data_IF_058809015548
#
_entry.id   IF_058809015548
#
_cell.length_a   1.000
_cell.length_b   1.000
_cell.length_c   1.000
_cell.angle_alpha   90.00
_cell.angle_beta   90.00
_cell.angle_gamma   90.00
#
_symmetry.space_group_name_H-M   'P 1'
#
loop_
_entity.id
_entity.type
_entity.pdbx_description
1 polymer ?
#
# COMPACT_ATOMS: atom_id res chain seq x y z
N UNK A 1 11.92 18.42 3.32
CA UNK A 1 12.91 17.05 3.72
C UNK A 1 11.76 15.69 4.36
N UNK A 2 12.13 14.61 3.13
CA UNK A 2 11.04 13.61 3.52
C UNK A 2 11.09 13.28 5.53
N UNK A 3 9.88 13.14 6.08
CA UNK A 3 9.85 12.95 7.36
C UNK A 3 8.90 11.89 7.17
N UNK A 4 9.10 11.07 8.17
CA UNK A 4 8.44 9.38 8.09
C UNK A 4 8.02 9.20 9.97
N UNK A 5 6.55 8.93 10.22
CA UNK A 5 6.39 8.40 11.82
C UNK A 5 6.89 6.84 11.67
N UNK A 6 8.00 7.26 12.53
CA UNK A 6 8.85 5.85 13.22
C UNK A 6 7.94 5.54 13.78
N UNK A 7 7.44 3.82 13.39
CA UNK A 7 6.28 3.29 14.09
C UNK A 7 6.92 2.30 16.01
N UNK A 8 8.17 2.97 16.07
CA UNK A 8 8.94 2.32 17.14
C UNK A 8 8.83 2.94 18.05
N UNK A 9 8.70 4.84 17.96
CA UNK A 9 8.78 5.21 18.67
C UNK A 9 7.66 6.34 18.71
N UNK A 10 6.71 6.31 17.73
CA UNK A 10 5.42 7.02 17.45
C UNK A 10 5.98 8.78 16.76
N UNK A 11 7.28 8.95 16.64
CA UNK A 11 7.64 10.37 16.58
C UNK A 11 8.46 10.58 15.23
N UNK A 12 7.56 11.66 14.35
CA UNK A 12 8.33 12.12 13.02
C UNK A 12 9.42 12.63 13.04
N UNK A 13 10.43 11.92 12.30
CA UNK A 13 11.65 11.58 11.84
C UNK A 13 11.76 11.88 10.77
N UNK A 14 13.60 12.30 10.21
CA UNK A 14 13.83 12.18 8.98
C UNK A 14 14.20 11.25 8.27
N UNK A 15 13.39 10.57 7.49
CA UNK A 15 14.41 9.23 6.67
C UNK A 15 15.03 9.18 6.59
N UNK A 16 16.30 10.04 5.46
CA UNK A 16 17.80 10.19 5.66
C UNK A 16 18.64 10.91 6.78
N UNK A 17 19.02 10.12 7.22
CA UNK A 17 19.46 10.67 8.67
C UNK A 17 21.24 11.14 8.19
N UNK A 18 21.44 10.06 7.09
CA UNK A 18 23.21 10.71 6.18
C UNK A 18 22.88 11.11 5.34
N UNK A 19 23.70 12.48 4.72
CA UNK A 19 23.68 12.64 3.50
C UNK A 19 24.74 11.91 2.61
N UNK A 20 25.32 10.84 3.16
CA UNK A 20 26.45 10.44 2.48
C UNK A 20 26.52 9.20 2.34
N UNK A 21 25.56 8.27 1.93
CA UNK A 21 25.46 7.15 1.36
C UNK A 21 24.23 6.28 0.55
N UNK A 22 23.98 5.45 0.42
CA UNK A 22 22.93 4.65 -0.30
C UNK A 22 21.91 4.08 0.79
N UNK A 23 20.32 4.93 0.61
CA UNK A 23 19.34 4.54 1.52
C UNK A 23 18.85 3.28 1.28
N UNK A 24 18.84 2.31 2.70
CA UNK A 24 18.64 0.68 1.81
C UNK A 24 16.92 1.19 2.66
N UNK A 25 16.23 0.61 1.62
CA UNK A 25 14.37 0.68 1.61
C UNK A 25 14.13 -0.90 2.01
N UNK A 26 13.99 -1.34 2.89
CA UNK A 26 13.32 -3.25 2.99
C UNK A 26 12.29 -3.72 3.39
N UNK A 27 11.51 -3.86 2.51
CA UNK A 27 10.79 -4.34 3.08
C UNK A 27 10.23 -5.73 3.39
N UNK A 28 9.84 -6.27 4.56
CA UNK A 28 8.97 -7.07 4.80
C UNK A 28 8.17 -8.05 4.79
N UNK A 29 7.98 -8.67 3.84
CA UNK A 29 6.85 -9.66 3.28
C UNK A 29 7.07 -11.27 3.69
N UNK A 30 6.33 -11.59 5.00
CA UNK A 30 5.69 -12.92 4.87
C UNK A 30 4.77 -13.82 4.89
N UNK A 31 3.96 -13.23 3.87
CA UNK A 31 2.73 -13.60 3.65
C UNK A 31 2.64 -13.39 1.79
N UNK A 32 1.73 -14.22 1.28
CA UNK A 32 1.29 -13.75 -0.23
C UNK A 32 0.42 -13.62 -0.04
N UNK A 33 -0.14 -11.98 0.52
CA UNK A 33 -1.35 -11.50 0.55
C UNK A 33 -1.45 -9.86 -0.02
N UNK A 34 -2.79 -9.17 0.39
CA UNK A 34 -2.82 -7.85 -0.21
C UNK A 34 -1.91 -7.04 1.01
N UNK A 35 -2.13 -7.28 2.35
CA UNK A 35 -1.48 -6.64 2.96
C UNK A 35 -0.15 -6.58 2.86
N UNK A 36 0.74 -7.18 2.71
CA UNK A 36 2.07 -7.69 1.60
C UNK A 36 2.35 -6.96 0.33
N UNK A 37 1.25 -7.01 -0.42
CA UNK A 37 1.50 -6.27 -1.47
C UNK A 37 1.42 -4.93 -1.05
N UNK A 38 0.62 -4.67 -0.63
CA UNK A 38 1.01 -2.97 0.16
C UNK A 38 1.96 -2.61 0.72
N UNK A 39 2.62 -3.65 1.25
CA UNK A 39 4.04 -3.43 1.96
C UNK A 39 5.04 -2.53 0.92
N UNK A 40 4.84 -3.89 -0.20
CA UNK A 40 5.62 -3.43 -1.35
C UNK A 40 5.58 -2.25 -1.99
N UNK A 41 4.20 -2.14 -2.15
CA UNK A 41 4.00 -0.48 -2.75
C UNK A 41 4.77 0.69 -1.91
N UNK A 42 3.99 0.35 -1.03
CA UNK A 42 4.56 2.06 0.31
C UNK A 42 5.90 1.63 -0.26
N UNK A 43 6.82 0.59 -0.11
CA UNK A 43 8.61 0.32 -0.29
C UNK A 43 8.84 1.36 -1.82
N UNK A 44 8.07 0.76 -2.50
CA UNK A 44 8.32 1.48 -3.85
C UNK A 44 8.09 3.06 -3.80
N UNK A 45 6.70 3.48 -3.41
CA UNK A 45 6.51 4.48 -3.33
C UNK A 45 7.51 5.59 -2.28
N UNK A 46 8.03 5.15 -1.57
CA UNK A 46 8.67 5.26 -0.64
C UNK A 46 10.49 5.87 -1.19
N UNK A 47 11.15 4.54 -2.27
CA UNK A 47 11.97 4.97 -3.04
C UNK A 47 12.09 5.68 -4.22
N UNK A 48 10.72 6.07 -4.73
CA UNK A 48 10.52 6.78 -5.57
C UNK A 48 10.42 8.48 -4.87
N UNK A 49 10.14 8.82 -3.91
CA UNK A 49 9.79 9.98 -3.21
C UNK A 49 11.28 10.29 -2.94
N UNK A 50 12.54 9.18 -2.34
CA UNK A 50 13.32 9.43 -2.23
C UNK A 50 14.15 10.14 -3.38
N UNK A 51 14.19 9.38 -4.26
CA UNK A 51 14.97 9.45 -5.27
C UNK A 51 14.70 11.06 -6.43
N UNK A 52 12.70 11.49 -6.14
CA UNK A 52 12.92 12.67 -6.52
C UNK A 52 13.47 14.12 -5.44
N UNK A 53 13.97 13.33 -4.36
CA UNK A 53 14.38 13.92 -3.49
C UNK A 53 15.92 14.09 -3.76
N UNK A 54 16.71 13.56 -4.57
CA UNK A 54 18.03 13.27 -4.93
C UNK A 54 18.70 12.42 -4.08
N UNK A 55 17.95 11.42 -3.26
CA UNK A 55 18.80 10.19 -2.57
C UNK A 55 18.94 9.41 -3.28
N UNK A 56 20.10 8.50 -3.63
CA UNK A 56 19.97 7.35 -4.02
C UNK A 56 19.42 6.25 -2.88
N UNK A 57 19.12 5.29 -4.03
CA UNK A 57 18.03 4.08 -3.05
C UNK A 57 18.30 3.06 -3.13
N UNK A 58 18.53 1.93 -2.75
CA UNK A 58 18.78 0.59 -2.88
C UNK A 58 17.49 -0.27 -2.23
N UNK A 59 16.66 -0.98 -2.76
CA UNK A 59 15.21 -1.50 -2.45
C UNK A 59 15.52 -3.18 -2.30
N UNK A 60 15.26 -3.27 -1.25
CA UNK A 60 15.61 -4.76 -0.36
C UNK A 60 14.44 -5.40 -0.60
N UNK A 61 13.75 -6.79 -1.19
CA UNK A 61 13.11 -7.87 -0.38
C UNK A 61 13.61 -9.14 -1.38
N UNK A 62 12.71 -10.05 -0.70
CA UNK A 62 12.19 -11.55 -1.01
C UNK A 62 10.99 -11.95 -1.06
N UNK A 63 10.50 -11.32 -2.19
CA UNK A 63 8.85 -11.86 -1.73
C UNK A 63 8.93 -13.11 -2.45
N UNK A 64 7.74 -14.27 -2.24
CA UNK A 64 7.44 -15.38 -3.34
C UNK A 64 7.26 -14.90 -4.15
N UNK A 65 7.54 -15.91 -5.34
CA UNK A 65 7.72 -15.52 -6.42
C UNK A 65 5.81 -15.56 -7.16
N UNK A 66 4.95 -15.82 -6.52
CA UNK A 66 3.04 -15.26 -6.53
C UNK A 66 3.25 -13.95 -6.49
N UNK A 67 3.48 -13.19 -5.23
CA UNK A 67 3.31 -12.42 -4.87
C UNK A 67 4.55 -11.32 -5.60
N UNK A 68 5.73 -11.65 -5.99
CA UNK A 68 6.40 -10.58 -7.07
C UNK A 68 5.49 -10.77 -8.45
N UNK A 69 5.00 -11.52 -9.16
CA UNK A 69 4.16 -11.85 -10.35
C UNK A 69 3.30 -10.59 -10.18
N UNK A 70 2.32 -10.38 -8.70
CA UNK A 70 1.31 -9.45 -8.56
C UNK A 70 2.05 -8.26 -8.38
N UNK A 71 3.45 -8.12 -7.75
CA UNK A 71 3.99 -6.50 -8.01
C UNK A 71 4.33 -5.60 -9.46
N UNK A 72 4.64 -6.90 -10.28
CA UNK A 72 5.33 -6.34 -11.24
C UNK A 72 3.74 -6.02 -12.47
N UNK A 73 2.76 -6.92 -11.87
CA UNK A 73 1.50 -6.51 -12.58
C UNK A 73 1.26 -5.29 -12.23
N UNK A 74 1.70 -4.45 -11.00
CA UNK A 74 1.59 -3.07 -10.35
C UNK A 74 2.14 -2.09 -10.68
N UNK A 75 3.55 -2.48 -11.76
CA UNK A 75 4.60 -1.56 -11.81
C UNK A 75 5.20 -1.22 -10.60
N UNK A 76 5.35 -1.77 -9.38
CA UNK A 76 5.90 -1.52 -8.71
C UNK A 76 7.63 -2.20 -9.24
N UNK A 77 8.63 -1.25 -8.86
CA UNK A 77 10.02 -1.47 -8.94
C UNK A 77 10.66 -2.39 -8.39
N UNK A 78 11.48 -3.46 -9.09
CA UNK A 78 12.22 -4.86 -8.66
C UNK A 78 12.74 -4.35 -7.53
N UNK A 79 12.94 -5.22 -6.70
CA UNK A 79 14.13 -5.34 -5.32
C UNK A 79 14.78 -5.67 -6.05
N UNK A 80 16.50 -5.02 -5.95
CA UNK A 80 17.79 -5.38 -6.79
C UNK A 80 18.81 -5.52 -5.22
N UNK A 81 18.32 -5.25 -4.65
CA UNK A 81 19.31 -5.28 -3.12
C UNK A 81 19.43 -6.28 -2.35
N UNK A 82 21.03 -6.15 -1.69
CA UNK A 82 21.10 -7.33 -0.77
C UNK A 82 20.32 -7.19 0.53
N UNK A 83 20.02 -7.67 1.21
CA UNK A 83 19.86 -7.29 2.59
C UNK A 83 21.08 -7.03 3.48
N UNK A 84 21.21 -6.29 4.54
CA UNK A 84 22.35 -6.23 5.60
C UNK A 84 23.17 -5.33 4.84
N UNK A 85 23.18 -4.74 3.86
CA UNK A 85 23.99 -3.70 3.67
C UNK A 85 24.69 -2.09 4.48
N UNK A 86 25.57 -2.02 4.04
CA UNK A 86 26.27 -1.19 5.16
C UNK A 86 25.22 0.54 4.74
N UNK A 87 24.68 0.89 5.74
CA UNK A 87 24.08 2.04 4.90
C UNK A 87 22.56 2.22 6.45
N UNK A 88 21.79 3.53 6.40
CA UNK A 88 20.77 3.87 7.13
C UNK A 88 19.52 2.94 6.27
N UNK A 89 18.66 2.35 7.25
CA UNK A 89 18.11 1.39 6.77
C UNK A 89 16.96 1.81 7.24
N UNK A 90 15.64 1.83 6.52
CA UNK A 90 14.19 2.11 6.48
C UNK A 90 13.58 0.64 5.97
N UNK A 91 12.88 0.32 7.00
CA UNK A 91 12.48 -1.03 7.23
C UNK A 91 10.60 -1.25 7.22
N UNK A 92 10.14 -1.24 6.12
CA UNK A 92 8.48 -1.01 5.49
C UNK A 92 7.85 -2.65 5.80
N UNK A 93 7.07 -2.38 7.29
CA UNK A 93 6.32 -3.74 7.95
C UNK A 93 5.13 -3.50 8.19
N UNK A 94 4.32 -4.79 7.59
CA UNK A 94 3.10 -4.82 8.19
C UNK A 94 3.15 -4.49 9.29
N UNK A 95 1.49 -4.02 9.77
CA UNK A 95 1.41 -3.44 11.11
C UNK A 95 0.46 -4.94 11.82
N UNK A 96 1.14 -5.40 12.92
CA UNK A 96 0.86 -6.75 13.63
C UNK A 96 -0.70 -6.07 14.52
N UNK A 97 -1.44 -6.70 13.09
CA UNK A 97 -2.91 -6.48 13.85
C UNK A 97 -3.42 -5.16 14.79
N UNK A 98 -4.03 -4.52 14.03
CA UNK A 98 -4.84 -3.26 14.43
C UNK A 98 -6.03 -3.97 15.56
N UNK A 99 -5.84 -3.63 16.80
CA UNK A 99 -7.08 -3.46 17.17
C UNK A 99 -7.66 -1.93 16.76
N UNK A 100 -9.20 -2.08 16.41
CA UNK A 100 -9.66 -0.77 15.99
C UNK A 100 -9.04 0.12 17.05
N UNK A 101 -8.42 1.29 16.76
CA UNK A 101 -8.78 2.61 17.34
C UNK A 101 -10.07 3.19 17.82
N UNK A 102 -10.31 2.84 18.98
CA UNK A 102 -11.79 3.57 19.06
C UNK A 102 -11.88 4.78 18.84
N UNK A 103 -12.90 5.26 18.30
CA UNK A 103 -12.73 6.87 18.08
C UNK A 103 -13.15 7.67 19.21
N UNK A 104 -12.38 8.28 19.63
CA UNK A 104 -12.28 9.19 21.13
C UNK A 104 -13.49 9.76 21.28
N UNK A 105 -14.33 9.33 22.42
CA UNK A 105 -15.39 9.63 22.54
C UNK A 105 -16.03 11.80 22.05
N UNK A 106 -16.40 12.00 21.11
CA UNK A 106 -16.89 13.38 20.81
C UNK A 106 -18.02 13.40 21.69
N UNK A 107 -17.54 14.88 22.08
CA UNK A 107 -18.41 15.76 22.93
C UNK A 107 -20.03 15.78 22.27
N UNK A 108 -20.83 15.71 23.23
CA UNK A 108 -22.12 15.42 23.09
C UNK A 108 -22.59 17.14 22.50
N UNK A 109 -23.77 16.96 21.62
CA UNK A 109 -24.61 18.09 21.53
C UNK A 109 -25.73 17.85 20.97
N UNK A 110 -26.84 17.61 21.68
CA UNK A 110 -28.05 18.00 21.54
C UNK A 110 -29.24 17.45 20.96
N UNK A 111 -30.55 16.88 21.55
CA UNK A 111 -31.88 17.27 21.77
C UNK A 111 -32.47 16.29 20.28
N UNK A 112 -32.77 15.38 20.31
CA UNK A 112 -34.58 15.35 20.78
C UNK A 112 -35.81 15.26 19.82
N UNK A 113 -35.82 14.16 19.15
CA UNK A 113 -37.35 13.66 19.29
C UNK A 113 -37.75 12.38 19.14
N UNK A 114 -38.64 12.23 19.99
CA UNK A 114 -39.27 11.04 20.44
C UNK A 114 -40.26 10.34 19.60
N UNK A 115 -40.54 8.68 20.01
CA UNK A 115 -40.38 7.93 18.90
C UNK A 115 -42.75 7.29 18.82
N UNK A 116 -41.98 6.58 17.42
CA UNK A 116 -44.18 5.59 17.50
C UNK A 116 -44.06 4.55 16.96
N UNK A 117 -43.85 3.78 17.90
CA UNK A 117 -44.73 2.10 17.57
C UNK A 117 -44.94 1.45 16.42
N UNK A 118 -44.36 0.37 16.43
CA UNK A 118 -45.22 -0.86 16.16
C UNK A 118 -45.47 -1.75 15.43
N UNK A 119 -44.77 -3.02 16.09
CA UNK A 119 -45.18 -4.37 15.49
C UNK A 119 -45.61 -5.41 14.42
N UNK A 120 -44.77 -6.67 14.25
CA UNK A 120 -45.40 -7.85 14.25
C UNK A 120 -44.39 -8.55 13.33
N UNK A 121 -44.03 -9.70 14.77
CA UNK A 121 -43.94 -11.32 14.55
C UNK A 121 -44.42 -12.19 13.29
N UNK A 122 -43.13 -13.11 12.76
CA UNK A 122 -43.22 -13.87 12.20
C UNK A 122 -42.70 -14.96 12.15
N UNK A 123 -42.72 -16.08 13.17
CA UNK A 123 -41.96 -16.91 13.36
C UNK A 123 -41.81 -18.03 12.42
N UNK A 124 -40.71 -19.52 11.73
CA UNK A 124 -40.93 -20.61 11.42
C UNK A 124 -39.34 -21.33 11.80
N UNK A 125 -39.23 -22.33 12.36
CA UNK A 125 -39.70 -23.73 12.71
C UNK A 125 -39.13 -24.22 12.02
N UNK A 126 -38.13 -25.09 12.49
CA UNK A 126 -37.39 -26.57 12.59
C UNK A 126 -37.24 -27.01 11.45
N UNK A 127 -35.95 -28.08 11.17
CA UNK A 127 -35.59 -28.84 11.88
C UNK A 127 -35.27 -30.42 10.78
N UNK A 128 -33.77 -30.70 10.72
CA UNK A 128 -33.94 -31.93 10.68
C UNK A 128 -32.68 -32.74 11.28
N UNK A 129 -32.59 -32.92 11.72
CA UNK A 129 -31.22 -34.20 12.13
C UNK A 129 -31.78 -35.62 11.42
N UNK A 130 -30.28 -35.58 10.81
CA UNK A 130 -30.16 -37.54 10.44
C UNK A 130 -28.63 -37.62 10.98
N UNK A 131 -29.21 -38.84 11.58
CA UNK A 131 -28.38 -40.03 12.48
C UNK A 131 -27.60 -40.72 10.80
N UNK A 132 -26.17 -41.30 10.85
CA UNK A 132 -25.97 -42.38 9.83
C UNK A 132 -24.32 -42.73 10.76
N UNK A 133 -24.37 -43.62 11.95
CA UNK A 133 -23.34 -44.98 12.16
C UNK A 133 -23.31 -45.88 11.34
N UNK A 134 -22.33 -46.75 11.43
CA UNK A 134 -21.23 -47.42 11.78
C UNK A 134 -20.17 -47.69 10.84
N UNK A 135 -18.89 -48.31 11.26
CA UNK A 135 -17.97 -49.36 10.93
C UNK A 135 -16.75 -49.25 11.34
N UNK A 136 -16.71 -50.39 12.44
CA UNK A 136 -15.78 -50.83 13.44
C UNK A 136 -14.85 -51.62 12.14
N UNK A 137 -13.56 -51.14 12.89
CA UNK A 137 -12.15 -51.82 13.46
C UNK A 137 -12.25 -53.42 12.73
N UNK A 138 -10.94 -53.95 12.77
CA UNK A 138 -9.17 -53.30 12.91
C UNK A 138 -8.25 -54.45 11.68
N UNK A 139 -6.78 -54.02 11.38
CA UNK A 139 -5.67 -54.41 11.80
C UNK A 139 -4.60 -54.41 11.61
N UNK A 140 -4.11 -54.33 12.75
CA UNK A 140 -2.33 -54.16 12.70
C UNK A 140 -1.50 -54.68 12.13
N UNK A 141 -0.32 -54.08 11.82
CA UNK A 141 1.42 -55.07 11.83
C UNK A 141 1.78 -53.71 11.49
N UNK A 142 2.69 -53.49 12.38
CA UNK A 142 3.86 -52.91 12.53
C UNK A 142 5.51 -53.88 11.19
N UNK A 143 5.84 -53.65 10.39
CA UNK A 143 7.60 -54.04 11.23
C UNK A 143 8.55 -53.16 11.15
N UNK A 144 9.27 -52.09 11.60
CA UNK A 144 10.79 -52.36 11.39
C UNK A 144 11.18 -51.15 11.07
N UNK A 145 12.22 -50.07 12.25
CA UNK A 145 13.24 -49.10 11.79
C UNK A 145 13.98 -49.37 11.03
N UNK A 146 14.52 -48.43 10.19
CA UNK A 146 15.58 -48.67 9.77
C UNK A 146 15.80 -46.90 9.68
N UNK A 147 17.12 -46.47 10.52
CA UNK A 147 17.86 -45.73 10.32
C UNK A 147 18.16 -44.85 9.33
N UNK A 148 17.55 -43.63 9.21
CA UNK A 148 18.06 -42.58 8.21
C UNK A 148 18.62 -41.62 8.95
N UNK A 149 19.97 -41.47 8.70
CA UNK A 149 20.02 -40.23 9.33
C UNK A 149 20.02 -39.08 8.71
N UNK A 150 20.01 -37.67 10.00
CA UNK A 150 19.10 -36.86 9.53
C UNK A 150 20.06 -35.82 8.40
N UNK A 151 19.92 -35.23 7.36
CA UNK A 151 20.54 -35.09 6.26
C UNK A 151 20.55 -33.40 6.99
N UNK A 152 21.81 -32.70 7.30
CA UNK A 152 21.94 -31.33 7.81
C UNK A 152 20.92 -30.17 7.39
N UNK A 153 19.71 -30.30 8.39
CA UNK A 153 19.36 -28.53 8.05
C UNK A 153 19.88 -27.60 8.33
N UNK A 154 20.30 -26.57 7.28
CA UNK A 154 20.70 -25.49 7.15
C UNK A 154 19.91 -24.96 8.37
N UNK A 155 20.69 -24.29 9.26
CA UNK A 155 20.48 -23.31 10.17
C UNK A 155 19.20 -22.65 9.78
N UNK A 156 18.39 -22.54 10.04
CA UNK A 156 16.80 -22.02 10.46
C UNK A 156 17.34 -20.62 11.16
N UNK A 157 18.24 -19.81 10.50
CA UNK A 157 18.30 -18.34 10.55
C UNK A 157 16.76 -17.92 11.17
N UNK A 158 16.32 -17.99 12.59
CA UNK A 158 15.45 -17.15 12.96
C UNK A 158 14.88 -15.97 11.98
N UNK A 159 14.32 -15.04 11.40
CA UNK A 159 13.94 -14.02 11.02
C UNK A 159 14.15 -12.78 12.05
N UNK A 160 15.02 -12.13 11.61
CA UNK A 160 15.19 -11.13 12.82
C UNK A 160 14.14 -11.11 13.61
N UNK A 161 14.36 -10.62 14.80
CA UNK A 161 13.13 -9.84 15.86
C UNK A 161 13.22 -9.21 15.70
N UNK A 162 11.96 -8.28 14.95
CA UNK A 162 11.41 -6.83 14.95
C UNK A 162 12.24 -6.00 16.00
N UNK A 163 13.02 -6.02 17.25
CA UNK A 163 13.51 -5.65 18.08
C UNK A 163 14.61 -4.97 17.55
N UNK A 164 14.89 -5.98 16.80
CA UNK A 164 16.78 -6.22 16.09
C UNK A 164 16.79 -5.40 14.93
N UNK A 165 16.17 -4.67 14.43
CA UNK A 165 16.04 -3.93 13.07
C UNK A 165 16.54 -2.34 13.85
N UNK A 166 18.19 -2.48 13.23
CA UNK A 166 18.25 -1.04 13.55
C UNK A 166 17.91 0.04 11.76
N UNK A 167 17.29 0.95 12.54
CA UNK A 167 16.43 2.13 11.58
C UNK A 167 15.33 2.82 11.58
N UNK A 168 14.52 3.24 10.87
CA UNK A 168 13.46 3.50 10.95
C UNK A 168 12.54 2.82 10.49
N UNK A 169 11.26 2.77 11.20
CA UNK A 169 9.99 1.76 10.97
C UNK A 169 9.05 2.27 10.20
N UNK A 170 8.50 2.07 9.33
CA UNK A 170 7.31 2.09 8.32
C UNK A 170 6.65 1.45 8.66
N UNK A 171 5.48 1.58 9.75
CA UNK A 171 4.35 0.35 9.44
C UNK A 171 2.96 0.88 8.34
N UNK A 172 2.78 -0.72 7.64
CA UNK A 172 1.63 -0.50 6.84
C UNK A 172 0.60 -0.88 7.14
N UNK A 173 -0.70 -0.70 7.47
CA UNK A 173 -1.73 -1.16 8.02
C UNK A 173 -2.50 -1.95 6.76
N UNK A 174 -2.99 -3.11 7.29
CA UNK A 174 -3.68 -4.11 6.50
C UNK A 174 -4.22 -3.77 5.49
N UNK A 175 -4.86 -4.73 4.59
CA UNK A 175 -5.43 -4.61 3.53
C UNK A 175 -6.13 -6.35 3.59
N UNK A 176 -7.65 -6.30 3.08
CA UNK A 176 -8.82 -7.12 3.19
C UNK A 176 -9.79 -7.31 1.78
N UNK A 177 -9.97 -8.17 1.50
CA UNK A 177 -11.28 -8.03 0.38
C UNK A 177 -10.43 -8.18 -1.48
N UNK A 178 -10.91 -8.14 -2.19
CA UNK A 178 -10.72 -8.28 -3.39
C UNK A 178 -10.70 -6.95 -4.75
N UNK A 179 -9.49 -6.55 -5.45
CA UNK A 179 -10.15 -6.29 -6.40
C UNK A 179 -9.61 -6.10 -8.23
N UNK A 180 -10.06 -5.82 -9.17
CA UNK A 180 -9.02 -5.74 -10.33
C UNK A 180 -7.86 -4.97 -10.55
N UNK A 181 -6.80 -6.28 -10.70
CA UNK A 181 -5.26 -5.26 -10.59
C UNK A 181 -4.79 -4.29 -11.31
N UNK A 182 -5.49 -4.07 -12.23
CA UNK A 182 -5.16 -2.76 -12.99
C UNK A 182 -5.99 -1.22 -11.79
N UNK A 183 -6.63 -1.44 -11.06
CA UNK A 183 -7.44 -0.29 -10.44
C UNK A 183 -6.55 -0.52 -8.86
N UNK A 184 -6.05 -1.73 -8.45
CA UNK A 184 -5.10 -1.64 -6.80
C UNK A 184 -4.42 -0.97 -6.58
N UNK A 185 -3.13 -0.56 -7.68
CA UNK A 185 -2.54 0.89 -7.38
C UNK A 185 -3.24 2.35 -7.27
N UNK A 186 -4.14 2.64 -8.03
CA UNK A 186 -5.07 3.50 -7.16
C UNK A 186 -5.48 3.62 -6.14
N UNK A 187 -6.16 2.62 -5.61
CA UNK A 187 -7.14 1.93 -4.64
C UNK A 187 -5.86 2.31 -3.48
N UNK A 188 -5.09 1.27 -3.52
CA UNK A 188 -4.18 1.50 -2.41
C UNK A 188 -3.36 2.87 -2.02
N UNK A 189 -2.96 3.55 -2.86
CA UNK A 189 -2.85 4.67 -2.78
C UNK A 189 -3.43 6.06 -1.98
N UNK A 190 -4.53 5.55 -2.46
CA UNK A 190 -5.78 6.70 -2.07
C UNK A 190 -5.83 6.57 -0.64
N UNK A 191 -5.08 5.13 -0.28
CA UNK A 191 -5.22 5.21 1.53
C UNK A 191 -4.20 5.35 2.04
N UNK A 192 -4.49 6.29 3.18
CA UNK A 192 -3.11 6.72 4.10
C UNK A 192 -2.70 5.17 4.74
N UNK A 193 -0.92 5.23 4.75
CA UNK A 193 0.08 3.87 4.88
C UNK A 193 -0.63 3.47 5.89
N UNK A 194 -1.30 4.36 7.09
CA UNK A 194 -1.51 3.76 8.47
C UNK A 194 -3.17 3.08 8.64
N UNK A 195 -3.85 3.57 7.52
CA UNK A 195 -5.27 2.91 8.03
C UNK A 195 -5.55 1.92 7.12
N UNK A 196 -6.13 1.21 8.41
CA UNK A 196 -6.74 -0.28 7.19
C UNK A 196 -7.50 -0.20 6.31
N UNK A 197 -7.53 -0.84 5.09
CA UNK A 197 -8.53 -0.60 3.82
C UNK A 197 -8.89 -2.27 3.40
N UNK A 198 -10.54 -2.12 3.71
CA UNK A 198 -11.27 -3.31 3.30
C UNK A 198 -12.33 -2.76 1.75
N UNK A 199 -11.51 -3.51 0.87
CA UNK A 199 -11.42 -3.13 -0.77
C UNK A 199 -13.08 -3.57 -1.12
N UNK A 200 -13.75 -4.41 -0.27
CA UNK A 200 -15.15 -4.73 -0.48
C UNK A 200 -16.21 -3.08 -0.17
N UNK A 201 -15.75 -2.15 0.96
CA UNK A 201 -16.12 -0.92 1.16
C UNK A 201 -15.47 -0.19 0.48
N UNK A 202 -14.17 -0.04 -0.50
CA UNK A 202 -13.49 0.59 -1.40
C UNK A 202 -14.85 1.07 -2.67
N UNK A 203 -14.45 2.70 -2.79
CA UNK A 203 -15.49 3.01 -4.21
C UNK A 203 -14.24 2.97 -5.22
N UNK A 204 -14.46 1.10 -6.13
CA UNK A 204 -14.23 0.66 -7.16
C UNK A 204 -14.52 1.25 -8.13
N UNK A 205 -15.53 1.52 -8.99
CA UNK A 205 -15.94 2.46 -10.10
C UNK A 205 -15.37 3.52 -9.71
N UNK A 206 -15.56 4.81 -8.67
CA UNK A 206 -15.07 5.81 -9.12
C UNK A 206 -13.66 5.93 -9.08
N UNK A 207 -12.93 5.07 -8.74
CA UNK A 207 -11.61 5.01 -8.70
C UNK A 207 -11.17 4.46 -10.35
N UNK A 208 -11.71 3.77 -10.66
CA UNK A 208 -11.72 3.53 -12.37
C UNK A 208 -12.33 4.08 -13.24
N UNK A 209 -13.25 5.38 -12.57
CA UNK A 209 -14.10 6.59 -13.33
C UNK A 209 -12.61 7.67 -13.83
N UNK A 210 -12.25 8.05 -12.48
CA UNK A 210 -11.24 8.73 -12.30
C UNK A 210 -9.44 8.48 -12.92
N UNK A 211 -9.26 7.22 -13.10
CA UNK A 211 -7.90 6.77 -13.71
C UNK A 211 -8.28 7.01 -15.15
N UNK A 212 -9.46 6.69 -15.65
CA UNK A 212 -9.77 6.76 -17.23
C UNK A 212 -9.79 7.77 -17.62
N UNK A 213 -10.59 9.20 -16.73
CA UNK A 213 -10.28 10.19 -17.11
C UNK A 213 -9.39 11.32 -16.80
N UNK A 214 -8.21 10.74 -16.29
CA UNK A 214 -6.75 10.99 -16.04
C UNK A 214 -5.98 11.18 -17.12
N UNK A 215 -5.97 9.58 -17.74
CA UNK A 215 -5.41 9.25 -18.75
C UNK A 215 -5.68 9.85 -20.39
N UNK A 216 -7.06 9.99 -20.26
CA UNK A 216 -7.71 10.59 -21.37
C UNK A 216 -7.29 12.99 -21.45
N UNK A 217 -7.53 12.87 -19.73
CA UNK A 217 -7.19 14.57 -20.14
C UNK A 217 -5.89 14.36 -20.36
N UNK A 218 -4.41 13.77 -19.74
CA UNK A 218 -3.38 13.76 -19.55
C UNK A 218 -2.73 13.58 -20.86
N UNK A 219 -3.42 12.53 -22.14
CA UNK A 219 -3.36 12.57 -23.54
C UNK A 219 -4.06 13.82 -24.48
N UNK A 220 -4.91 14.53 -23.81
CA UNK A 220 -5.85 15.55 -24.57
C UNK A 220 -4.24 16.65 -24.26
N UNK A 221 -4.08 17.33 -22.84
CA UNK A 221 -3.17 18.04 -22.86
C UNK A 221 -1.82 17.93 -23.50
N UNK A 222 -0.86 16.43 -23.51
CA UNK A 222 -0.22 16.21 -23.89
C UNK A 222 0.07 17.15 -25.77
N UNK A 223 -0.81 17.13 -26.30
CA UNK A 223 -1.34 17.97 -27.87
C UNK A 223 -1.08 19.37 -27.64
N UNK A 224 -0.84 20.18 -26.93
CA UNK A 224 -0.64 21.43 -26.79
C UNK A 224 1.46 21.75 -25.99
N UNK A 225 1.58 22.88 -26.37
CA UNK A 225 2.82 23.19 -26.09
C UNK A 225 3.43 22.98 -24.82
N UNK A 226 4.45 22.14 -24.67
CA UNK A 226 4.60 22.13 -22.50
C UNK A 226 5.01 23.34 -22.25
N UNK A 227 4.64 22.86 -21.06
CA UNK A 227 5.13 24.32 -19.96
C UNK A 227 5.35 23.86 -18.55
N UNK A 228 6.36 24.45 -18.00
CA UNK A 228 6.98 23.86 -16.54
C UNK A 228 6.00 24.06 -16.03
N UNK A 229 5.79 23.08 -14.90
CA UNK A 229 5.11 22.67 -13.53
C UNK A 229 5.32 24.06 -12.50
N UNK A 230 3.82 24.87 -12.44
CA UNK A 230 4.19 26.25 -11.51
C UNK A 230 4.32 25.65 -10.63
N UNK A 231 5.07 26.73 -9.54
CA UNK A 231 6.16 26.38 -8.94
C UNK A 231 5.72 25.57 -7.39
N UNK A 232 3.80 27.09 -7.52
CA UNK A 232 3.58 26.51 -6.17
C UNK A 232 2.91 25.34 -5.97
N UNK A 233 2.02 24.35 -7.22
CA UNK A 233 1.48 23.33 -7.12
C UNK A 233 2.94 22.32 -7.14
N UNK A 234 4.09 22.35 -7.55
CA UNK A 234 5.05 21.62 -7.06
C UNK A 234 5.84 21.44 -5.75
N UNK A 235 5.44 23.10 -5.26
CA UNK A 235 5.65 22.96 -3.28
C UNK A 235 4.65 22.74 -2.51
N UNK A 236 2.93 22.17 -3.13
CA UNK A 236 2.05 21.34 -2.18
C UNK A 236 2.53 20.00 -2.92
N UNK A 237 2.66 19.47 -3.77
CA UNK A 237 3.28 18.20 -4.15
C UNK A 237 4.14 17.41 -3.26
N UNK A 238 4.93 18.42 -3.49
CA UNK A 238 5.98 18.21 -2.40
C UNK A 238 6.10 18.26 -1.00
N UNK A 239 5.11 18.94 -0.14
CA UNK A 239 4.95 19.10 0.95
C UNK A 239 4.05 17.69 1.42
N UNK A 240 2.95 17.56 0.28
CA UNK A 240 2.19 16.23 0.81
C UNK A 240 3.70 15.26 1.09
N UNK A 241 3.93 14.76 0.00
CA UNK A 241 4.72 13.22 -0.04
C UNK A 241 5.82 13.38 1.26
N UNK A 242 6.24 14.61 1.60
CA UNK A 242 7.43 14.71 2.33
C UNK A 242 6.99 14.94 3.51
N UNK A 243 5.84 14.79 4.21
CA UNK A 243 5.02 14.87 5.05
C UNK A 243 4.42 13.15 5.02
N UNK A 244 5.24 12.42 5.55
CA UNK A 244 4.71 10.68 6.35
C UNK A 244 4.16 10.23 4.65
N UNK A 245 4.96 10.92 3.58
CA UNK A 245 4.16 10.20 2.33
C UNK A 245 2.59 9.95 2.27
N UNK A 246 2.20 11.13 2.67
CA UNK A 246 0.75 11.49 2.39
C UNK A 246 0.29 11.82 0.52
N UNK A 247 0.26 10.43 0.34
CA UNK A 247 -0.04 10.37 -1.06
C UNK A 247 -1.71 10.72 -1.55
N UNK A 248 -2.42 10.55 -0.25
CA UNK A 248 -4.14 11.18 -0.74
C UNK A 248 -4.28 12.30 -0.77
N UNK A 249 -2.98 13.38 -0.06
CA UNK A 249 -3.29 14.37 -0.65
C UNK A 249 -2.03 15.06 -1.80
N UNK A 250 -1.12 13.92 -2.44
CA UNK A 250 -0.83 13.92 -3.66
C UNK A 250 -2.08 13.90 -4.73
N UNK A 251 -2.94 13.24 -4.41
CA UNK A 251 -4.18 12.95 -5.12
C UNK A 251 -5.23 14.17 -4.68
N UNK A 252 -5.02 14.68 -4.22
CA UNK A 252 -5.80 15.58 -3.77
C UNK A 252 -5.63 16.93 -4.77
N UNK A 253 -3.84 17.29 -4.50
CA UNK A 253 -3.66 18.38 -5.66
C UNK A 253 -3.67 18.08 -6.99
N UNK A 254 -3.61 16.86 -7.50
CA UNK A 254 -4.02 16.79 -8.64
C UNK A 254 -5.40 16.39 -9.60
N UNK A 255 -6.25 16.16 -8.23
CA UNK A 255 -7.91 16.67 -8.78
C UNK A 255 -8.00 18.76 -8.96
N UNK A 256 -7.29 19.30 -8.03
CA UNK A 256 -7.32 20.69 -8.15
C UNK A 256 -7.36 20.78 -9.24
N UNK A 257 -5.83 20.32 -9.75
CA UNK A 257 -5.30 21.16 -11.01
C UNK A 257 -5.70 20.68 -12.41
N UNK A 258 -6.90 19.64 -11.98
CA UNK A 258 -7.39 19.04 -13.39
C UNK A 258 -8.72 20.03 -13.55
N UNK A 259 -9.49 20.82 -12.56
CA UNK A 259 -10.35 22.14 -12.70
C UNK A 259 -9.60 22.98 -12.73
N UNK A 260 -7.84 23.53 -12.58
CA UNK A 260 -7.81 24.81 -12.58
C UNK A 260 -7.30 25.49 -13.85
N UNK A 261 -8.56 26.60 -14.09
CA UNK A 261 -8.72 26.94 -15.22
C UNK A 261 -7.21 28.15 -15.65
N UNK A 262 -6.86 28.17 -14.77
CA UNK A 262 -5.70 29.86 -14.74
C UNK A 262 -4.36 28.71 -15.01
N UNK A 263 -4.54 27.01 -14.80
CA UNK A 263 -3.19 26.82 -15.43
C UNK A 263 -3.28 25.49 -16.39
N UNK A 264 -2.51 26.49 -17.67
CA UNK A 264 -2.54 25.78 -19.02
C UNK A 264 -1.88 24.51 -19.70
N UNK A 265 -2.88 24.04 -19.84
CA UNK A 265 -3.20 22.44 -20.24
C UNK A 265 -1.84 21.76 -20.46
N UNK A 266 -0.70 22.49 -20.73
CA UNK A 266 0.96 22.08 -21.45
C UNK A 266 1.79 22.01 -20.12
N UNK A 267 1.43 22.95 -18.83
CA UNK A 267 1.43 22.77 -17.45
C UNK A 267 0.73 21.96 -16.79
N UNK A 268 -0.08 21.71 -16.61
CA UNK A 268 -1.46 20.35 -16.40
C UNK A 268 -0.56 18.86 -16.62
N UNK A 269 -0.33 18.97 -17.74
CA UNK A 269 0.40 17.32 -18.73
C UNK A 269 2.16 17.47 -17.60
N UNK A 270 2.37 18.55 -17.78
CA UNK A 270 3.57 18.23 -16.95
C UNK A 270 3.27 18.35 -15.53
N UNK A 271 2.57 18.81 -14.41
CA UNK A 271 2.43 18.47 -13.37
C UNK A 271 1.73 17.01 -13.14
N UNK A 272 1.06 16.29 -13.92
CA UNK A 272 0.45 14.91 -14.00
C UNK A 272 1.99 13.91 -14.09
N UNK A 273 2.27 14.19 -15.09
CA UNK A 273 3.53 13.69 -15.64
C UNK A 273 4.80 13.52 -14.37
N UNK A 274 4.84 14.85 -13.74
CA UNK A 274 5.96 14.56 -12.53
C UNK A 274 5.86 14.21 -11.48
N UNK A 275 3.92 14.33 -10.80
CA UNK A 275 3.47 13.48 -9.75
C UNK A 275 3.42 11.81 -10.13
N UNK A 276 3.12 11.26 -11.23
CA UNK A 276 3.87 10.02 -11.88
C UNK A 276 4.64 9.13 -11.41
N UNK A 277 5.97 10.45 -11.89
CA UNK A 277 7.38 9.71 -11.16
C UNK A 277 7.13 9.16 -9.78
N UNK A 278 6.54 9.47 -9.05
CA UNK A 278 6.07 8.70 -7.08
C UNK A 278 4.85 7.87 -7.68
N UNK A 279 3.73 8.49 -8.41
CA UNK A 279 2.65 7.49 -8.11
C UNK A 279 2.68 6.40 -9.08
N UNK A 280 3.37 6.25 -10.58
CA UNK A 280 3.49 5.07 -11.09
C UNK A 280 2.08 4.40 -11.68
N UNK A 281 1.20 5.63 -11.87
CA UNK A 281 0.03 5.40 -12.33
C UNK A 281 -0.32 5.13 -13.95
N UNK A 282 0.82 5.41 -14.15
CA UNK A 282 1.11 5.04 -16.15
C UNK A 282 -0.31 6.39 -16.69
N UNK A 283 0.33 7.26 -16.20
CA UNK A 283 -0.73 8.33 -16.63
C UNK A 283 -0.70 9.04 -17.64
N UNK A 284 0.56 8.57 -18.41
CA UNK A 284 1.19 9.21 -19.76
C UNK A 284 0.20 7.91 -20.63
N UNK A 285 0.23 6.79 -20.35
CA UNK A 285 0.42 5.01 -21.00
C UNK A 285 -0.61 5.73 -22.70
N UNK A 286 -2.05 6.51 -22.29
CA UNK A 286 -2.59 6.58 -23.81
C UNK A 286 -2.25 7.87 -24.35
N UNK A 287 -0.92 8.28 -24.08
CA UNK A 287 -0.82 9.35 -24.98
C UNK A 287 -0.07 8.60 -26.47
N UNK A 288 -1.11 9.34 -27.84
CA UNK A 288 -0.43 8.61 -29.28
C UNK A 288 -1.69 7.07 -29.57
N UNK A 289 -2.25 7.32 -28.65
CA UNK A 289 -3.10 5.85 -28.89
C UNK A 289 -4.67 5.92 -29.44
N UNK A 290 -4.58 7.42 -29.70
CA UNK A 290 -6.15 7.96 -29.85
C UNK A 290 -6.03 7.98 -31.52
N UNK A 291 -5.21 7.59 -32.07
CA UNK A 291 -5.05 7.90 -33.89
C UNK A 291 -5.53 7.14 -34.63
#
# INVERSE_FOLDING_TARGET
>A
MLRITDARTGETVDAVRARRGLTHVEAHVERDDLSALRVLLVADVLARALELGGTPVATVADPPAALRARADALGIRRAEGERGGAGPALHVLASASGAPEDPAPGRSASEEAAPMDATSMGANSMGSTSMGENSTDPTSTDPTSTDTAPAGQSPVIPAPSDADLDGVRIEVAPVSGTADPSLLRMILLAAPRRQSLDLAAADLDGARETLGRWREAVAGWATRPSKPVPEHVRQELRAAWEDDLDVPAVLEVLRRVEHAEDVPDGARFETYAYADRLLGLELTRDIGTQW
#
